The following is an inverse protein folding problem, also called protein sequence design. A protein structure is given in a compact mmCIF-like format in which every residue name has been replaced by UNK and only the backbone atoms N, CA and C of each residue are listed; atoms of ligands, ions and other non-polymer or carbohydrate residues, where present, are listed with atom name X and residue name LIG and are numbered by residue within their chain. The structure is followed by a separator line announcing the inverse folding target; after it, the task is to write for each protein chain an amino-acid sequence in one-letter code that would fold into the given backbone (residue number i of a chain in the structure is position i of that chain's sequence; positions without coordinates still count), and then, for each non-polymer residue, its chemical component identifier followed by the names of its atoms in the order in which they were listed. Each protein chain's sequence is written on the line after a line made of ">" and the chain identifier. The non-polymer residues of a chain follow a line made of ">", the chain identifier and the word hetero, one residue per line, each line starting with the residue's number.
data_IF_103072164211
#
_entry.id   IF_103072164211
#
_cell.length_a   1.000
_cell.length_b   1.000
_cell.length_c   1.000
_cell.angle_alpha   90.00
_cell.angle_beta   90.00
_cell.angle_gamma   90.00
#
_symmetry.space_group_name_H-M   'P 1'
#
loop_
_entity.id
_entity.type
_entity.pdbx_description
1 polymer ?
#
# COMPACT_ATOMS: atom_id res chain seq x y z
N UNK A 1 4.25 -35.40 5.03
CA UNK A 1 4.13 -35.28 3.60
C UNK A 1 3.21 -36.17 3.11
N UNK A 2 2.32 -35.10 2.63
CA UNK A 2 0.79 -35.92 1.70
C UNK A 2 0.85 -35.85 0.30
N UNK A 3 2.12 -35.52 -0.13
CA UNK A 3 2.07 -35.88 -1.62
C UNK A 3 1.48 -34.68 -2.62
N UNK A 4 0.30 -33.92 -1.91
CA UNK A 4 -0.10 -32.95 -2.57
C UNK A 4 -0.13 -31.42 -2.86
N UNK A 5 -0.07 -30.96 -3.67
CA UNK A 5 0.32 -29.85 -4.33
C UNK A 5 -0.34 -28.43 -3.75
N UNK A 6 0.31 -27.39 -3.03
CA UNK A 6 -0.90 -26.30 -2.60
C UNK A 6 -1.60 -25.36 -3.65
N UNK A 7 -2.70 -25.15 -4.35
CA UNK A 7 -2.74 -24.80 -4.78
C UNK A 7 -3.76 -23.47 -4.42
N UNK A 8 -3.39 -22.54 -4.65
CA UNK A 8 -3.61 -21.61 -4.32
C UNK A 8 -4.59 -20.53 -5.21
N UNK A 9 -6.19 -20.39 -4.55
CA UNK A 9 -7.36 -19.71 -6.00
C UNK A 9 -7.24 -18.68 -5.42
N UNK A 10 -7.10 -17.54 -4.31
CA UNK A 10 -7.20 -16.51 -3.89
C UNK A 10 -5.71 -15.96 -3.05
N UNK A 11 -5.31 -14.72 -2.72
CA UNK A 11 -4.42 -14.23 -1.74
C UNK A 11 -4.91 -12.99 -1.31
N UNK A 12 -5.52 -12.46 0.16
CA UNK A 12 -5.70 -11.23 0.78
C UNK A 12 -4.72 -10.68 1.57
N UNK A 13 -4.09 -9.73 0.87
CA UNK A 13 -3.29 -8.65 1.42
C UNK A 13 -4.55 -7.63 2.95
N UNK A 14 -4.25 -7.96 4.41
CA UNK A 14 -4.93 -7.34 4.61
C UNK A 14 -4.21 -5.70 5.61
N UNK A 15 -4.86 -4.69 6.30
CA UNK A 15 -3.83 -3.62 6.90
C UNK A 15 -3.40 -4.54 8.08
N UNK A 16 -2.31 -4.42 8.78
CA UNK A 16 -1.84 -5.02 9.68
C UNK A 16 -2.38 -3.89 10.81
N UNK A 17 -1.91 -4.12 12.30
CA UNK A 17 -2.25 -3.29 13.30
C UNK A 17 -1.08 -1.72 13.43
N UNK A 18 -0.09 -1.82 12.99
CA UNK A 18 0.63 -0.44 12.10
C UNK A 18 0.66 0.42 11.35
N UNK A 19 -0.44 -0.12 10.63
CA UNK A 19 -0.69 1.01 9.58
C UNK A 19 -1.33 2.11 9.98
N UNK A 20 -0.78 3.19 9.35
CA UNK A 20 -1.30 4.68 9.66
C UNK A 20 -2.36 4.73 9.81
N UNK A 21 -3.14 5.56 10.76
CA UNK A 21 -4.51 5.98 10.49
C UNK A 21 -5.42 6.67 9.65
N UNK A 22 -4.18 7.58 9.15
CA UNK A 22 -4.25 8.69 8.00
C UNK A 22 -4.42 7.54 6.76
N UNK A 23 -4.34 6.65 6.89
CA UNK A 23 -3.62 5.73 5.70
C UNK A 23 -4.66 4.40 5.45
N UNK A 24 -5.70 4.54 7.01
CA UNK A 24 -6.74 3.49 6.85
C UNK A 24 -7.26 3.48 6.02
N UNK A 25 -8.32 4.19 4.75
CA UNK A 25 -8.83 3.93 3.74
C UNK A 25 -7.87 3.62 2.47
N UNK A 26 -7.48 2.74 2.29
CA UNK A 26 -6.85 2.03 0.76
C UNK A 26 -7.15 2.34 -0.04
N UNK A 27 -8.69 2.19 -0.67
CA UNK A 27 -8.85 3.32 -1.83
C UNK A 27 -8.47 4.69 -1.93
N UNK A 28 -8.48 5.40 -1.27
CA UNK A 28 -7.56 6.75 -1.14
C UNK A 28 -6.40 7.06 -1.17
N UNK A 29 -5.67 6.11 -0.93
CA UNK A 29 -4.07 6.00 -1.11
C UNK A 29 -3.75 5.29 -2.55
N UNK A 30 -4.44 4.33 -2.36
CA UNK A 30 -3.54 3.15 -3.57
C UNK A 30 -4.19 3.13 -4.60
N UNK A 31 -3.49 3.38 -5.83
CA UNK A 31 -3.98 3.38 -7.19
C UNK A 31 -4.59 2.03 -7.92
N UNK A 32 -3.43 1.25 -7.17
CA UNK A 32 -3.88 -0.30 -8.17
C UNK A 32 -2.87 -0.95 -7.08
N UNK A 33 -2.61 -1.97 -7.12
CA UNK A 33 -1.75 -3.03 -7.05
C UNK A 33 -1.47 -4.43 -7.41
N UNK A 34 -0.70 -4.80 -7.65
CA UNK A 34 -0.12 -5.87 -8.24
C UNK A 34 -0.01 -7.35 -7.49
N UNK A 35 0.54 -8.74 -8.24
CA UNK A 35 1.15 -9.60 -7.68
C UNK A 35 1.98 -10.05 -8.45
N UNK A 36 3.18 -10.58 -8.04
CA UNK A 36 4.17 -10.60 -9.05
C UNK A 36 5.02 -11.74 -8.69
N UNK A 37 5.05 -12.85 -9.17
CA UNK A 37 5.31 -14.23 -9.50
C UNK A 37 6.70 -14.34 -9.55
N UNK A 38 7.61 -13.54 -10.40
CA UNK A 38 8.92 -13.74 -11.18
C UNK A 38 8.88 -13.68 -12.87
N UNK A 39 7.61 -14.68 -12.99
CA UNK A 39 6.80 -14.50 -14.85
C UNK A 39 5.41 -13.73 -14.84
N UNK A 40 4.96 -13.96 -14.04
CA UNK A 40 3.41 -13.40 -14.49
C UNK A 40 3.07 -12.78 -13.04
N UNK A 41 2.61 -11.26 -13.55
CA UNK A 41 1.90 -10.88 -12.78
C UNK A 41 -0.17 -10.67 -12.96
N UNK A 42 -0.50 -10.70 -11.59
CA UNK A 42 -1.87 -10.33 -11.53
C UNK A 42 -2.10 -9.27 -10.67
N UNK A 43 -3.27 -8.88 -11.36
CA UNK A 43 -4.00 -7.47 -10.90
C UNK A 43 -4.87 -7.61 -9.99
N UNK A 44 -4.76 -6.68 -8.69
CA UNK A 44 -5.63 -7.07 -7.69
C UNK A 44 -6.64 -5.82 -7.09
N UNK A 45 -7.51 -6.11 -6.54
CA UNK A 45 -8.71 -5.56 -6.35
C UNK A 45 -8.38 -4.57 -4.67
N UNK A 46 -8.24 -3.27 -4.85
CA UNK A 46 -8.06 -2.17 -3.52
C UNK A 46 -9.38 -2.08 -3.02
N UNK A 47 -9.49 -2.68 -1.80
CA UNK A 47 -10.40 -1.98 -0.96
C UNK A 47 -10.05 -1.15 0.09
N UNK A 48 -11.31 -0.83 1.15
CA UNK A 48 -11.10 -0.17 1.84
C UNK A 48 -9.45 -0.56 3.27
N UNK A 49 -9.55 -1.72 3.48
CA UNK A 49 -8.74 -2.68 4.30
C UNK A 49 -8.26 -3.36 3.82
N UNK A 50 -8.34 -3.97 2.36
CA UNK A 50 -7.30 -4.90 1.82
C UNK A 50 -7.25 -5.22 0.58
N UNK A 51 -6.68 -5.77 0.06
CA UNK A 51 -6.21 -6.33 -1.36
C UNK A 51 -7.04 -7.32 -1.76
N UNK A 52 -7.35 -8.12 -3.02
CA UNK A 52 -7.81 -9.11 -2.98
C UNK A 52 -6.90 -9.39 -4.27
N UNK A 53 -6.42 -10.65 -4.22
CA UNK A 53 -5.89 -11.19 -5.44
C UNK A 53 -7.22 -12.61 -5.44
N UNK A 54 -7.69 -12.33 -6.81
CA UNK A 54 -9.05 -13.90 -6.97
C UNK A 54 -8.84 -14.52 -8.36
N UNK A 55 -9.12 -15.69 -8.27
CA UNK A 55 -9.15 -16.27 -8.97
C UNK A 55 -7.99 -16.71 -10.23
N UNK A 56 -6.76 -16.92 -8.96
CA UNK A 56 -5.61 -17.39 -9.29
C UNK A 56 -5.60 -18.76 -9.80
N UNK A 57 -5.30 -18.97 -11.31
CA UNK A 57 -4.89 -19.93 -11.93
C UNK A 57 -3.88 -20.84 -11.25
N UNK A 58 -4.36 -22.22 -11.22
CA UNK A 58 -3.98 -23.21 -9.93
C UNK A 58 -3.42 -24.56 -10.50
N UNK A 59 -4.25 -24.88 -11.21
CA UNK A 59 -4.38 -26.42 -11.97
C UNK A 59 -3.30 -27.05 -12.49
N UNK A 60 -2.58 -26.15 -12.94
CA UNK A 60 -1.19 -26.87 -13.79
C UNK A 60 -0.14 -26.34 -12.82
N UNK A 61 1.08 -27.29 -13.01
CA UNK A 61 2.69 -26.83 -12.92
C UNK A 61 2.75 -25.58 -14.01
N UNK A 62 3.51 -24.63 -12.60
CA UNK A 62 3.22 -23.20 -13.09
C UNK A 62 2.83 -22.09 -13.33
N UNK A 63 1.31 -22.31 -12.90
CA UNK A 63 0.28 -21.71 -12.66
C UNK A 63 0.53 -20.85 -11.36
N UNK A 64 -0.04 -19.62 -11.84
CA UNK A 64 0.85 -18.38 -10.57
C UNK A 64 0.02 -18.76 -9.35
N UNK A 65 -0.78 -19.49 -9.03
CA UNK A 65 -1.32 -20.04 -7.56
C UNK A 65 -1.04 -21.20 -7.47
N UNK A 66 0.17 -22.51 -8.35
CA UNK A 66 0.13 -23.56 -8.03
C UNK A 66 1.89 -23.41 -7.24
N UNK A 67 2.03 -24.07 -6.28
CA UNK A 67 3.24 -24.26 -5.41
C UNK A 67 3.25 -26.11 -5.35
N UNK A 68 4.23 -26.33 -5.87
CA UNK A 68 4.62 -28.11 -6.15
C UNK A 68 4.95 -28.50 -4.73
N UNK A 69 4.34 -30.16 -4.30
CA UNK A 69 4.94 -30.50 -3.34
C UNK A 69 6.15 -30.39 -2.72
N UNK A 70 6.41 -29.47 -1.44
CA UNK A 70 7.81 -29.59 -0.82
C UNK A 70 8.43 -28.28 -1.78
N UNK A 71 7.60 -27.37 -2.47
CA UNK A 71 7.93 -26.58 -3.24
C UNK A 71 7.86 -24.85 -2.27
N UNK A 72 8.77 -24.48 -3.06
CA UNK A 72 8.01 -22.78 -2.50
C UNK A 72 7.86 -21.71 -3.53
N UNK A 73 6.98 -20.67 -3.47
CA UNK A 73 6.60 -19.54 -4.67
C UNK A 73 6.94 -18.47 -3.68
N UNK A 74 7.56 -17.51 -4.28
CA UNK A 74 7.97 -16.35 -4.30
C UNK A 74 7.11 -14.92 -4.64
N UNK A 75 6.04 -14.51 -4.16
CA UNK A 75 5.08 -13.22 -4.75
C UNK A 75 5.61 -11.70 -4.55
N UNK A 76 6.26 -11.09 -5.39
CA UNK A 76 6.12 -9.80 -4.99
C UNK A 76 5.13 -8.59 -4.91
N UNK A 77 4.45 -8.19 -3.90
CA UNK A 77 3.63 -7.07 -3.90
C UNK A 77 4.15 -5.86 -4.17
N UNK A 78 3.45 -5.26 -5.37
CA UNK A 78 3.78 -3.64 -6.37
C UNK A 78 2.24 -3.23 -5.88
N UNK A 79 2.64 -2.16 -5.77
CA UNK A 79 1.87 -1.39 -5.27
C UNK A 79 1.93 0.39 -5.71
N UNK A 80 0.79 1.35 -6.35
CA UNK A 80 0.88 2.51 -6.79
C UNK A 80 -0.03 3.64 -5.89
N UNK A 81 0.90 4.70 -5.78
CA UNK A 81 -0.01 5.71 -5.02
C UNK A 81 -0.92 6.28 -5.72
N UNK A 82 -1.84 7.02 -5.38
CA UNK A 82 -2.68 8.08 -5.76
C UNK A 82 -1.99 9.41 -6.02
N UNK A 83 -1.80 9.89 -7.17
CA UNK A 83 -1.21 10.80 -7.35
C UNK A 83 -1.31 12.32 -6.36
N UNK A 84 -2.91 12.51 -6.08
CA UNK A 84 -3.43 13.27 -4.94
C UNK A 84 -3.86 13.22 -3.90
N UNK A 85 -2.76 12.19 -2.88
CA UNK A 85 -2.72 12.00 -1.54
C UNK A 85 -3.42 13.27 -0.60
N UNK A 86 -3.11 14.25 -0.85
CA UNK A 86 -3.83 15.46 -0.11
C UNK A 86 -5.25 15.95 -0.48
N UNK A 87 -5.73 15.52 -1.65
CA UNK A 87 -6.87 15.70 -2.01
C UNK A 87 -8.56 14.97 -1.13
N UNK A 88 -7.62 13.85 -1.00
CA UNK A 88 -8.88 13.02 -0.26
C UNK A 88 -8.16 11.94 1.39
N UNK A 89 -6.81 12.60 1.38
CA UNK A 89 -6.28 12.60 2.86
C UNK A 89 -5.72 13.74 3.44
N UNK A 90 -5.47 13.62 5.09
CA UNK A 90 -5.00 14.76 5.18
C UNK A 90 -3.52 15.42 4.57
N UNK A 91 -3.14 16.57 4.13
CA UNK A 91 -1.22 17.22 3.65
C UNK A 91 -0.73 16.39 4.42
N UNK A 92 -0.76 15.55 5.52
CA UNK A 92 0.27 15.48 6.14
C UNK A 92 0.79 13.93 6.62
N UNK A 93 0.90 13.07 5.50
CA UNK A 93 0.72 11.89 4.49
C UNK A 93 2.29 11.57 4.85
N UNK A 94 3.12 12.48 4.71
CA UNK A 94 4.46 12.20 4.49
C UNK A 94 4.71 11.27 5.60
N UNK A 95 5.78 10.70 5.94
CA UNK A 95 6.35 9.92 7.14
C UNK A 95 5.35 8.73 7.36
N UNK A 96 3.98 9.06 7.05
CA UNK A 96 2.98 7.95 6.94
C UNK A 96 3.36 6.33 6.63
N UNK A 97 2.77 5.40 7.23
CA UNK A 97 3.62 3.90 6.70
C UNK A 97 2.42 3.14 6.14
N UNK A 98 2.14 2.47 5.48
CA UNK A 98 1.58 0.90 5.27
C UNK A 98 2.15 -0.40 6.11
N UNK A 99 1.18 -1.09 6.79
CA UNK A 99 1.76 -2.16 7.18
C UNK A 99 0.96 -3.35 6.19
N UNK A 100 0.99 -4.37 5.55
CA UNK A 100 0.85 -5.29 4.78
C UNK A 100 0.78 -6.83 6.18
N UNK A 101 -0.67 -7.50 5.72
CA UNK A 101 -0.51 -8.39 7.03
C UNK A 101 -1.18 -9.69 5.77
N UNK A 102 -0.76 -10.33 5.87
CA UNK A 102 -1.04 -11.90 5.30
C UNK A 102 -1.15 -13.07 6.15
N UNK A 103 -2.01 -13.40 6.51
CA UNK A 103 -2.76 -14.16 7.05
C UNK A 103 -2.74 -15.56 6.73
N UNK A 104 -2.99 -16.50 6.96
CA UNK A 104 -3.26 -18.02 6.83
C UNK A 104 -4.69 -18.07 6.62
N UNK A 105 -5.70 -17.21 7.19
CA UNK A 105 -7.43 -16.98 6.35
C UNK A 105 -7.96 -16.28 5.53
N UNK A 106 -6.40 -15.48 5.34
CA UNK A 106 -6.71 -14.43 4.07
C UNK A 106 -6.15 -15.49 2.68
N UNK A 107 -5.68 -16.96 2.55
CA UNK A 107 -4.99 -17.38 1.48
C UNK A 107 -5.72 -18.72 1.35
N UNK A 108 -6.84 -18.26 0.41
CA UNK A 108 -7.58 -19.88 -0.27
C UNK A 108 -7.29 -20.77 -0.95
N UNK A 109 -6.97 -21.65 -0.59
CA UNK A 109 -6.31 -23.10 -1.11
C UNK A 109 -7.74 -24.23 -2.12
N UNK A 110 -7.70 -24.42 -3.37
CA UNK A 110 -8.82 -25.34 -4.01
C UNK A 110 -8.70 -26.42 -2.82
N UNK A 111 -9.96 -26.99 -3.08
CA UNK A 111 -10.49 -28.25 -2.08
C UNK A 111 -9.94 -29.22 -1.74
N UNK A 112 -10.55 -30.30 -2.94
CA UNK A 112 -9.53 -32.08 -3.38
C UNK A 112 -8.36 -31.68 -4.32
N UNK A 113 -7.52 -32.36 -4.31
CA UNK A 113 -6.16 -32.22 -4.25
C UNK A 113 -5.10 -31.32 -4.16
N UNK A 114 -5.39 -30.72 -2.85
CA UNK A 114 -4.41 -29.65 -2.42
C UNK A 114 -4.30 -29.47 -0.68
N UNK A 115 -3.13 -29.32 -0.68
CA UNK A 115 -2.43 -29.26 0.47
C UNK A 115 -3.20 -27.67 1.00
N UNK A 116 -3.21 -27.88 2.07
CA UNK A 116 -3.89 -26.52 3.34
C UNK A 116 -2.71 -25.74 3.75
N UNK A 117 -2.98 -24.36 3.98
CA UNK A 117 -2.25 -23.48 4.73
C UNK A 117 -2.66 -23.78 6.01
N UNK A 118 -1.07 -24.06 6.42
CA UNK A 118 -1.27 -23.86 8.34
C UNK A 118 -2.03 -23.07 9.32
N UNK A 119 -3.04 -23.67 9.71
CA UNK A 119 -3.74 -22.68 10.62
C UNK A 119 -2.96 -21.70 11.66
N UNK A 120 -3.98 -20.66 11.90
CA UNK A 120 -3.04 -19.28 12.68
C UNK A 120 -1.63 -18.74 12.18
N UNK A 121 -0.76 -19.15 10.85
CA UNK A 121 0.24 -18.43 10.29
C UNK A 121 -0.03 -16.77 9.92
N UNK A 122 0.13 -16.26 10.30
CA UNK A 122 0.47 -14.55 9.87
C UNK A 122 2.02 -14.05 9.87
N UNK A 123 2.34 -13.54 8.97
CA UNK A 123 3.02 -12.50 8.46
C UNK A 123 2.89 -11.25 7.71
N UNK A 124 3.87 -10.22 8.38
CA UNK A 124 3.67 -8.88 8.36
C UNK A 124 4.97 -8.01 7.66
N UNK A 125 4.30 -7.08 6.95
CA UNK A 125 5.43 -6.10 6.51
C UNK A 125 6.73 -5.10 7.32
N UNK A 126 6.20 -4.68 8.91
CA UNK A 126 6.73 -4.66 10.22
C UNK A 126 6.31 -3.13 9.84
N UNK A 127 7.16 -2.77 11.05
CA UNK A 127 7.44 -1.09 10.94
C UNK A 127 8.48 -0.10 9.91
N UNK A 128 8.31 0.42 9.62
CA UNK A 128 8.93 1.51 9.05
C UNK A 128 9.44 0.95 7.76
N UNK A 129 8.65 0.03 6.93
CA UNK A 129 9.54 -0.54 5.55
C UNK A 129 8.52 -0.29 4.55
N UNK A 130 7.48 0.17 4.77
CA UNK A 130 7.10 0.93 3.31
C UNK A 130 5.95 2.22 3.95
N UNK A 131 6.98 3.42 3.97
CA UNK A 131 6.81 4.72 4.04
C UNK A 131 6.59 5.92 3.16
N UNK A 132 5.51 6.24 3.44
CA UNK A 132 5.08 7.30 2.62
C UNK A 132 6.24 8.36 2.37
N UNK A 133 6.67 9.04 1.40
CA UNK A 133 8.18 9.75 0.91
C UNK A 133 7.92 10.92 -0.29
N UNK A 134 7.55 12.32 0.59
CA UNK A 134 6.94 13.07 -0.39
C UNK A 134 8.10 13.68 -1.13
N UNK A 135 8.43 14.34 -1.93
CA UNK A 135 9.72 14.73 -2.25
C UNK A 135 8.96 16.32 -2.69
N UNK A 136 9.57 17.30 -2.63
CA UNK A 136 8.80 18.72 -2.63
C UNK A 136 9.69 18.97 -3.61
N UNK A 137 8.84 19.51 -5.23
CA UNK A 137 9.27 20.50 -6.58
C UNK A 137 9.25 21.70 -6.15
N UNK A 138 7.96 22.05 -5.62
CA UNK A 138 7.88 23.85 -5.73
C UNK A 138 7.78 24.55 -3.96
N UNK A 139 7.59 25.62 -3.62
CA UNK A 139 6.97 26.34 -2.50
C UNK A 139 6.07 26.74 -2.90
N UNK A 140 5.03 26.81 -2.07
CA UNK A 140 3.57 27.05 -2.48
C UNK A 140 3.18 28.15 -1.26
N UNK A 141 2.54 29.85 -0.85
CA UNK A 141 2.23 30.56 -0.02
C UNK A 141 0.96 30.02 0.56
N UNK A 142 1.17 29.05 1.95
CA UNK A 142 0.04 28.77 2.82
C UNK A 142 -1.03 30.14 2.96
N UNK A 143 -0.26 30.66 3.63
CA UNK A 143 -0.15 31.92 4.41
C UNK A 143 -0.05 33.66 3.93
N UNK A 144 -0.59 34.41 2.88
CA UNK A 144 -0.30 35.77 2.32
C UNK A 144 -0.57 36.62 3.86
N UNK A 145 0.39 37.53 3.29
CA UNK A 145 0.39 38.87 4.64
C UNK A 145 -1.44 39.54 4.39
N UNK A 146 -1.91 40.21 5.10
CA UNK A 146 -2.89 41.67 4.13
C UNK A 146 -2.14 42.69 3.91
N UNK A 147 -2.58 43.06 2.52
CA UNK A 147 -1.88 44.31 2.25
C UNK A 147 -3.25 45.78 2.22
N UNK A 148 -2.49 47.01 2.44
CA UNK A 148 -1.22 47.28 2.26
C UNK A 148 -0.26 47.12 3.89
N UNK A 149 0.97 47.01 3.63
CA UNK A 149 1.52 46.70 4.93
C UNK A 149 2.90 48.08 4.95
N UNK A 150 3.07 48.74 5.93
CA UNK A 150 3.54 50.09 6.00
C UNK A 150 4.95 50.10 5.81
N UNK A 151 5.48 51.06 5.54
CA UNK A 151 7.20 51.16 5.66
C UNK A 151 7.52 50.83 6.79
N UNK A 152 8.56 50.14 7.53
CA UNK A 152 9.24 49.61 8.54
C UNK A 152 8.06 49.05 9.65
N UNK A 153 7.04 48.43 8.65
CA UNK A 153 5.88 47.53 9.84
C UNK A 153 5.90 46.49 9.23
N UNK A 154 6.01 45.42 10.11
CA UNK A 154 5.88 43.81 10.66
C UNK A 154 4.64 43.72 9.72
N UNK A 155 4.49 42.75 8.48
CA UNK A 155 3.84 41.97 8.29
C UNK A 155 2.88 40.95 8.83
N UNK A 156 1.66 41.69 8.66
CA UNK A 156 0.74 40.77 9.83
C UNK A 156 -0.79 40.00 8.83
N UNK A 157 -1.33 39.03 8.69
CA UNK A 157 0.09 37.71 9.40
C UNK A 157 1.23 38.06 8.58
N UNK A 158 2.28 36.88 9.57
CA UNK A 158 3.34 36.65 8.61
C UNK A 158 3.02 35.69 7.69
N UNK A 159 4.09 35.90 6.17
CA UNK A 159 3.40 35.22 5.32
C UNK A 159 3.87 33.35 5.75
N UNK A 160 3.71 32.51 5.53
CA UNK A 160 4.10 31.15 5.44
C UNK A 160 3.95 30.53 4.30
N UNK A 161 5.26 29.58 3.84
CA UNK A 161 5.17 29.30 3.01
C UNK A 161 4.97 27.11 3.21
N UNK A 162 4.84 26.35 2.20
CA UNK A 162 5.23 25.26 2.26
C UNK A 162 5.51 24.59 1.09
N UNK A 163 6.38 22.89 1.46
CA UNK A 163 7.21 22.53 0.44
C UNK A 163 6.23 21.61 -0.25
N UNK A 164 6.09 21.92 -1.53
CA UNK A 164 4.69 20.55 -2.00
C UNK A 164 5.62 20.11 -3.34
N UNK A 165 5.08 18.83 -3.67
CA UNK A 165 5.60 17.94 -4.72
C UNK A 165 3.84 18.56 -5.76
N UNK A 166 4.53 18.42 -7.46
CA UNK A 166 3.30 18.53 -8.26
C UNK A 166 1.68 18.38 -8.00
N UNK A 167 1.47 17.49 -7.16
CA UNK A 167 0.17 17.17 -6.51
C UNK A 167 -0.19 17.65 -5.54
N UNK A 168 0.38 18.74 -5.01
CA UNK A 168 -0.13 19.54 -3.75
C UNK A 168 0.12 18.85 -2.89
N UNK A 169 0.92 17.45 -2.31
CA UNK A 169 1.36 16.77 -1.25
C UNK A 169 2.50 17.36 -0.78
N UNK A 170 2.42 17.40 1.08
CA UNK A 170 3.35 18.34 1.29
C UNK A 170 4.16 17.53 2.10
N UNK A 171 5.92 17.86 1.77
CA UNK A 171 6.54 17.56 2.29
C UNK A 171 7.08 18.02 3.59
N UNK A 172 7.00 17.18 4.41
CA UNK A 172 7.35 17.66 5.96
C UNK A 172 8.76 17.39 6.49
N UNK A 173 9.53 16.80 5.17
CA UNK A 173 10.96 17.05 6.16
C UNK A 173 12.26 17.71 4.83
N UNK A 174 10.90 18.70 4.41
CA UNK A 174 11.89 20.10 3.43
C UNK A 174 12.69 20.68 4.40
#
# INVERSE_FOLDING_TARGET
>A
NDADPTLISQIVINQGTNNDALLANWTQAIAGAELFDGTTTVTGVVNSSNITFASLANTNPGDFGHVADNGSKTYTLRIWLNASLGGTLPTTIDGKQFEFLIQSSGVSTAGAGSSGIAASQSVSSGLSTNVVSVVATQLVFVQNTTSPTGVNTAMTPAPTVSANDANANRDLNF
#
